data_IF_389471063543
#
_entry.id   IF_389471063543
#
_cell.length_a   1.000
_cell.length_b   1.000
_cell.length_c   1.000
_cell.angle_alpha   90.00
_cell.angle_beta   90.00
_cell.angle_gamma   90.00
#
_symmetry.space_group_name_H-M   'P 1'
#
loop_
_entity.id
_entity.type
_entity.pdbx_description
1 polymer ?
#
# COMPACT_ATOMS: atom_id res chain seq x y z
N UNK A 1 23.61 -15.03 27.12
CA UNK A 1 24.56 -14.00 28.21
C UNK A 1 25.62 -14.25 28.27
N UNK A 2 26.44 -14.36 26.98
CA UNK A 2 28.17 -14.35 27.24
C UNK A 2 28.42 -12.53 26.91
N UNK A 3 27.58 -11.72 26.21
CA UNK A 3 28.50 -10.35 25.83
C UNK A 3 29.06 -9.18 26.36
N UNK A 4 28.29 -9.51 27.86
CA UNK A 4 28.97 -8.63 29.00
C UNK A 4 30.36 -8.80 29.34
N UNK A 5 31.02 -9.39 28.94
CA UNK A 5 32.50 -9.95 29.43
C UNK A 5 33.65 -9.17 28.76
N UNK A 6 32.82 -9.13 27.88
CA UNK A 6 34.14 -8.58 26.27
C UNK A 6 33.93 -6.96 26.36
N UNK A 7 33.42 -6.51 26.81
CA UNK A 7 33.15 -4.81 26.69
C UNK A 7 34.31 -4.07 28.57
N UNK A 8 34.21 -5.67 29.12
CA UNK A 8 34.64 -5.03 30.97
C UNK A 8 36.14 -4.39 30.83
N UNK A 9 36.52 -3.32 31.15
CA UNK A 9 37.93 -2.96 30.97
C UNK A 9 38.49 -3.56 32.35
N UNK A 10 38.19 -4.51 32.65
CA UNK A 10 38.43 -5.25 33.37
C UNK A 10 39.13 -6.74 33.41
N UNK A 11 38.88 -6.75 31.93
CA UNK A 11 39.34 -7.76 31.48
C UNK A 11 40.41 -7.16 30.21
N UNK A 12 41.70 -8.04 30.32
CA UNK A 12 43.28 -7.65 29.73
C UNK A 12 42.22 -8.42 28.09
N UNK A 13 42.90 -7.21 27.24
CA UNK A 13 41.84 -7.10 25.13
C UNK A 13 40.44 -7.34 25.47
N UNK A 14 39.96 -6.06 26.88
CA UNK A 14 38.72 -5.62 26.70
C UNK A 14 38.74 -4.66 25.21
N UNK A 15 36.77 -5.19 24.36
CA UNK A 15 36.41 -4.55 23.12
C UNK A 15 36.40 -2.69 23.98
N UNK A 16 37.21 -1.75 23.71
CA UNK A 16 36.39 -0.88 24.37
C UNK A 16 35.15 -0.41 23.15
N UNK A 17 34.24 -0.59 23.44
CA UNK A 17 32.82 -0.15 22.56
C UNK A 17 33.02 1.43 21.77
N UNK A 18 33.47 2.19 22.72
CA UNK A 18 33.54 3.76 22.02
C UNK A 18 34.51 3.61 21.40
N UNK A 19 35.84 3.06 21.74
CA UNK A 19 36.49 3.00 20.54
C UNK A 19 36.65 2.21 19.02
N UNK A 20 35.82 1.16 19.24
CA UNK A 20 35.26 0.19 18.00
C UNK A 20 34.10 1.32 17.48
N UNK A 21 33.06 1.66 18.36
CA UNK A 21 32.31 2.57 17.43
C UNK A 21 33.14 3.75 16.62
N UNK A 22 33.39 4.34 17.26
CA UNK A 22 34.53 5.16 16.32
C UNK A 22 34.61 4.47 15.22
N UNK A 23 35.76 3.55 15.38
CA UNK A 23 36.54 3.10 14.18
C UNK A 23 35.87 2.86 13.27
N UNK A 24 34.74 2.24 13.63
CA UNK A 24 33.82 1.42 12.30
C UNK A 24 32.83 3.13 11.72
N UNK A 25 32.72 3.93 12.61
CA UNK A 25 32.48 5.07 11.87
C UNK A 25 32.92 5.59 11.06
N UNK A 26 34.32 6.04 11.17
CA UNK A 26 35.39 6.82 10.29
C UNK A 26 35.41 5.67 8.91
N UNK A 27 35.75 4.37 9.15
CA UNK A 27 36.27 3.41 8.44
C UNK A 27 34.52 3.51 7.10
N UNK A 28 33.27 2.99 7.53
CA UNK A 28 32.49 3.10 6.80
C UNK A 28 32.19 5.02 6.16
N UNK A 29 32.37 6.06 6.33
CA UNK A 29 32.57 7.41 5.88
C UNK A 29 33.60 7.24 5.23
N UNK A 30 35.25 6.92 5.58
CA UNK A 30 36.03 7.26 4.49
C UNK A 30 35.46 6.66 3.48
N UNK A 31 35.34 5.26 3.44
CA UNK A 31 35.08 4.29 2.48
C UNK A 31 33.60 4.99 1.38
N UNK A 32 32.92 5.45 2.15
CA UNK A 32 31.72 5.87 1.28
C UNK A 32 31.95 7.02 0.54
N UNK A 33 33.40 8.05 0.74
CA UNK A 33 33.97 9.05 0.63
C UNK A 33 34.92 8.09 -0.70
N UNK A 34 35.52 7.50 -1.09
CA UNK A 34 36.08 6.69 -2.17
C UNK A 34 35.35 6.53 -4.26
N UNK A 35 36.42 7.32 -4.68
CA UNK A 35 35.96 7.30 -6.21
C UNK A 35 35.08 6.49 -6.51
N UNK A 36 34.89 4.97 -6.09
CA UNK A 36 34.56 4.22 -6.84
C UNK A 36 32.75 4.18 -6.76
N UNK A 37 32.83 4.67 -5.58
CA UNK A 37 31.33 5.49 -4.87
C UNK A 37 30.34 6.46 -5.75
N UNK A 38 31.25 7.38 -6.79
CA UNK A 38 31.24 8.48 -7.42
C UNK A 38 29.67 8.05 -8.47
N UNK A 39 28.40 8.58 -8.77
CA UNK A 39 27.56 8.71 -9.73
C UNK A 39 28.13 8.58 -10.65
N UNK A 40 28.69 9.05 -11.46
CA UNK A 40 29.31 8.65 -12.96
C UNK A 40 30.55 7.70 -13.45
N UNK A 41 30.66 6.98 -12.46
CA UNK A 41 31.54 5.76 -12.50
C UNK A 41 31.28 5.15 -14.21
N UNK A 42 31.79 4.78 -15.22
CA UNK A 42 31.23 4.15 -16.08
C UNK A 42 30.64 2.55 -16.17
N UNK A 43 30.42 2.09 -17.06
CA UNK A 43 30.18 0.49 -16.57
C UNK A 43 31.27 -0.67 -16.82
N UNK A 44 31.91 -0.64 -17.36
CA UNK A 44 32.95 -1.05 -17.66
C UNK A 44 34.06 -0.71 -16.10
N UNK A 45 34.30 0.07 -15.69
CA UNK A 45 35.30 0.89 -13.96
C UNK A 45 33.90 -0.14 -13.20
N UNK A 46 32.56 0.23 -13.20
CA UNK A 46 31.42 -0.02 -11.98
C UNK A 46 32.08 -2.24 -12.29
N UNK A 47 31.98 -2.75 -13.34
CA UNK A 47 32.55 -4.25 -13.37
C UNK A 47 33.22 -4.35 -12.78
N UNK A 48 34.66 -3.74 -13.60
CA UNK A 48 36.19 -4.30 -12.60
C UNK A 48 35.48 -4.25 -11.22
N UNK A 49 35.50 -3.01 -10.80
CA UNK A 49 35.06 -2.60 -9.38
C UNK A 49 34.35 -3.71 -8.49
N UNK A 50 32.89 -4.35 -9.41
CA UNK A 50 32.70 -5.52 -8.74
C UNK A 50 33.21 -7.03 -8.70
N UNK A 51 33.74 -6.69 -9.55
CA UNK A 51 35.04 -8.24 -9.78
C UNK A 51 35.75 -8.20 -8.93
N UNK A 52 36.57 -6.71 -8.48
CA UNK A 52 37.98 -6.56 -7.42
C UNK A 52 37.31 -6.81 -6.39
N UNK A 53 35.87 -6.95 -6.03
CA UNK A 53 35.25 -6.88 -4.78
C UNK A 53 35.03 -5.27 -3.97
N UNK A 54 35.43 -4.32 -4.72
CA UNK A 54 35.44 -3.03 -3.61
C UNK A 54 34.46 -2.98 -3.09
N UNK A 55 33.55 -3.20 -3.49
CA UNK A 55 31.65 -3.21 -2.89
C UNK A 55 31.47 -3.98 -1.66
N UNK A 56 31.99 -4.77 -1.43
CA UNK A 56 31.42 -5.79 -0.06
C UNK A 56 31.38 -5.32 1.05
N UNK A 57 32.06 -3.81 1.40
CA UNK A 57 31.52 -3.23 2.60
C UNK A 57 30.35 -2.29 2.29
N UNK A 58 30.00 -1.89 1.46
CA UNK A 58 29.22 -0.91 0.76
C UNK A 58 27.83 -1.06 1.48
N UNK A 59 26.97 -1.88 1.39
CA UNK A 59 25.82 -2.30 1.90
C UNK A 59 25.73 -2.20 3.24
N UNK A 60 26.67 -2.60 3.60
CA UNK A 60 27.19 -1.91 5.90
C UNK A 60 27.33 -0.91 5.81
N UNK A 61 28.16 0.07 5.39
CA UNK A 61 28.38 1.81 5.32
C UNK A 61 27.01 2.20 4.97
N UNK A 62 26.65 2.23 3.87
CA UNK A 62 25.56 2.71 3.56
C UNK A 62 24.23 3.20 3.98
N UNK A 63 24.11 1.93 5.33
CA UNK A 63 23.19 1.91 6.26
C UNK A 63 23.81 2.24 7.52
N UNK A 64 24.81 1.44 8.25
CA UNK A 64 24.79 1.56 9.89
C UNK A 64 25.98 3.05 9.80
N UNK A 65 26.43 3.46 8.69
CA UNK A 65 27.46 5.03 9.41
C UNK A 65 26.91 5.93 10.05
N UNK A 66 25.19 6.17 9.92
CA UNK A 66 24.67 7.19 10.57
C UNK A 66 24.48 6.87 12.44
N UNK A 67 23.89 5.40 12.09
CA UNK A 67 23.57 4.92 13.54
C UNK A 67 24.81 5.03 14.49
N UNK A 68 26.22 4.97 13.80
CA UNK A 68 27.44 4.62 14.43
C UNK A 68 28.16 5.87 15.02
N UNK A 69 27.44 6.91 14.12
CA UNK A 69 28.17 8.81 14.94
C UNK A 69 26.89 8.42 15.74
N UNK A 70 25.68 8.25 15.72
CA UNK A 70 24.70 8.40 16.78
C UNK A 70 25.05 7.66 18.20
N UNK A 71 25.66 6.58 17.83
CA UNK A 71 26.71 5.69 18.97
C UNK A 71 27.88 6.40 19.61
N UNK A 72 28.30 7.26 18.81
CA UNK A 72 29.80 7.76 19.39
C UNK A 72 29.30 9.13 20.27
N UNK A 73 28.03 9.65 19.46
CA UNK A 73 27.63 11.12 20.47
C UNK A 73 27.22 10.70 21.60
N UNK A 74 26.75 9.12 22.28
CA UNK A 74 25.82 9.19 23.12
C UNK A 74 26.70 8.78 24.35
N UNK A 75 28.54 9.18 24.20
CA UNK A 75 29.14 8.81 25.61
C UNK A 75 29.81 10.04 26.29
N UNK A 76 30.52 9.69 27.32
CA UNK A 76 30.53 11.18 27.72
C UNK A 76 31.77 11.60 27.54
N UNK A 77 32.59 11.28 26.47
CA UNK A 77 33.36 11.76 25.90
C UNK A 77 33.33 12.82 24.32
N UNK A 78 32.08 12.94 24.64
CA UNK A 78 31.07 13.62 23.27
C UNK A 78 32.26 14.64 22.52
N UNK A 79 33.04 15.47 22.91
CA UNK A 79 33.61 16.48 22.67
C UNK A 79 34.74 16.51 21.32
N UNK A 80 35.74 15.38 22.27
CA UNK A 80 36.72 14.59 20.99
C UNK A 80 36.48 13.82 20.43
N UNK A 81 34.90 13.29 20.72
CA UNK A 81 34.78 12.12 19.72
C UNK A 81 34.30 13.10 18.40
N UNK A 82 33.70 14.02 18.65
CA UNK A 82 33.17 15.12 17.97
C UNK A 82 34.39 15.55 16.85
N UNK A 83 35.57 16.40 17.29
CA UNK A 83 36.72 16.60 16.61
C UNK A 83 37.19 15.51 16.01
N UNK A 84 36.95 13.99 16.09
CA UNK A 84 37.55 13.34 15.29
C UNK A 84 36.75 12.77 14.07
N UNK A 85 35.36 12.93 14.17
CA UNK A 85 34.58 12.65 13.02
C UNK A 85 34.44 13.89 12.21
N UNK A 86 34.66 15.27 12.74
CA UNK A 86 34.43 16.23 11.94
C UNK A 86 34.85 16.47 10.35
N UNK A 87 36.25 16.23 10.34
CA UNK A 87 36.66 16.21 8.86
C UNK A 87 36.29 15.15 7.73
N UNK A 88 35.98 13.91 8.30
CA UNK A 88 35.46 12.59 7.78
C UNK A 88 34.04 12.80 7.52
N UNK A 89 33.35 13.55 8.24
CA UNK A 89 31.88 13.91 7.62
C UNK A 89 32.17 15.79 6.97
N UNK A 90 32.57 16.40 6.79
CA UNK A 90 32.89 17.28 6.08
C UNK A 90 33.14 16.89 4.51
N UNK A 91 34.26 16.32 4.76
CA UNK A 91 34.74 14.85 3.18
C UNK A 91 33.11 14.22 2.73
N UNK A 92 32.79 13.97 3.55
CA UNK A 92 31.18 13.24 3.06
C UNK A 92 30.04 14.21 2.34
N UNK A 93 30.11 15.46 3.49
CA UNK A 93 29.46 16.36 2.82
C UNK A 93 29.53 16.73 1.71
N UNK A 94 30.78 17.54 1.19
CA UNK A 94 31.49 17.80 0.07
C UNK A 94 31.15 16.67 -1.16
N UNK A 95 31.42 15.52 -0.95
CA UNK A 95 32.00 14.78 -1.43
C UNK A 95 29.95 13.95 -2.18
N UNK A 96 29.38 13.74 -1.39
CA UNK A 96 27.94 12.82 -1.35
C UNK A 96 26.58 14.02 -1.10
N UNK A 97 26.69 15.32 -0.69
CA UNK A 97 25.51 15.72 -0.93
C UNK A 97 24.93 15.55 -2.01
N UNK A 98 23.28 15.44 -1.39
CA UNK A 98 22.19 15.44 -2.54
C UNK A 98 21.48 16.98 -2.31
N UNK A 99 21.92 17.40 -2.97
CA UNK A 99 21.17 19.15 -3.57
C UNK A 99 19.96 18.77 -3.88
N UNK A 100 19.31 17.93 -4.31
CA UNK A 100 17.92 17.80 -4.72
C UNK A 100 16.81 17.88 -3.97
N UNK A 101 17.33 16.79 -2.73
CA UNK A 101 16.41 17.19 -1.34
C UNK A 101 16.22 18.30 -0.66
N UNK A 102 15.31 18.85 -0.62
CA UNK A 102 14.56 19.77 -0.22
C UNK A 102 13.62 19.33 1.40
N UNK A 103 14.30 19.50 2.67
CA UNK A 103 14.01 19.19 3.77
C UNK A 103 12.01 19.47 3.66
N UNK A 104 11.33 18.88 4.13
CA UNK A 104 9.86 19.48 4.21
C UNK A 104 10.27 19.71 5.62
N UNK A 105 9.21 21.28 5.72
CA UNK A 105 9.43 22.39 6.92
C UNK A 105 8.65 20.83 8.37
N UNK A 106 8.18 19.88 8.49
CA UNK A 106 7.33 19.13 9.30
C UNK A 106 8.25 18.05 10.47
N UNK A 107 9.40 17.86 9.69
CA UNK A 107 10.42 16.79 10.96
C UNK A 107 11.07 17.77 11.86
N UNK A 108 11.38 18.18 13.26
CA UNK A 108 12.40 18.26 13.63
C UNK A 108 13.47 17.58 13.84
N UNK A 109 14.74 18.33 14.68
CA UNK A 109 16.00 17.67 14.26
C UNK A 109 15.76 16.84 15.27
N UNK A 110 16.77 15.40 15.59
CA UNK A 110 17.19 15.00 16.74
C UNK A 110 18.10 15.36 17.91
N UNK A 111 17.18 15.79 18.68
CA UNK A 111 18.12 16.59 20.10
C UNK A 111 19.49 16.09 20.34
N UNK A 112 19.65 15.30 19.89
CA UNK A 112 20.81 14.33 20.15
C UNK A 112 21.86 14.96 19.16
N UNK A 113 21.68 15.93 18.43
CA UNK A 113 22.99 16.14 17.20
C UNK A 113 22.92 18.19 17.28
N UNK A 114 22.65 18.54 18.60
CA UNK A 114 22.42 19.65 18.70
C UNK A 114 24.23 20.14 18.86
N UNK A 115 24.93 19.00 19.16
CA UNK A 115 26.75 19.19 19.83
C UNK A 115 27.15 19.36 18.64
N UNK A 116 26.61 19.33 16.68
CA UNK A 116 27.15 20.02 16.08
C UNK A 116 26.97 21.15 15.45
N UNK A 117 25.87 21.43 16.48
CA UNK A 117 25.41 23.07 16.01
C UNK A 117 26.23 23.97 15.71
N UNK A 118 27.16 24.40 17.02
CA UNK A 118 28.19 24.99 17.09
C UNK A 118 29.25 25.06 16.27
N UNK A 119 29.84 23.36 16.51
CA UNK A 119 30.88 23.32 16.09
C UNK A 119 31.07 22.91 14.88
N UNK A 120 29.95 22.72 13.94
CA UNK A 120 30.10 22.31 12.88
C UNK A 120 28.92 22.56 11.83
N UNK A 121 28.31 23.75 11.50
CA UNK A 121 26.82 24.29 11.27
C UNK A 121 26.38 23.24 10.14
N UNK A 122 27.42 23.21 9.19
CA UNK A 122 27.19 22.76 7.81
C UNK A 122 26.95 20.98 8.17
N UNK A 123 27.96 19.90 8.88
CA UNK A 123 27.51 18.70 9.44
C UNK A 123 26.45 18.51 9.67
N UNK A 124 25.96 19.68 10.53
CA UNK A 124 24.84 19.66 11.72
C UNK A 124 23.60 19.31 10.81
N UNK A 125 23.90 20.20 9.99
CA UNK A 125 22.71 20.42 8.57
C UNK A 125 22.53 19.24 8.19
N UNK A 126 23.68 18.59 7.48
CA UNK A 126 23.81 16.83 7.08
C UNK A 126 22.66 16.10 7.84
N UNK A 127 23.51 15.93 9.16
CA UNK A 127 23.09 14.93 10.00
C UNK A 127 21.59 15.11 10.01
N UNK A 128 20.74 16.25 10.20
CA UNK A 128 19.44 16.54 10.47
C UNK A 128 18.65 15.93 8.60
N UNK A 129 19.38 16.52 7.53
CA UNK A 129 18.68 15.81 6.76
C UNK A 129 18.38 14.42 6.36
N UNK A 130 20.15 13.44 6.96
CA UNK A 130 19.79 12.22 6.80
C UNK A 130 18.85 11.75 8.11
N UNK A 131 19.10 12.29 8.81
CA UNK A 131 18.05 11.79 9.95
C UNK A 131 16.47 12.34 9.18
N UNK A 132 16.13 13.38 9.09
CA UNK A 132 14.74 13.45 8.36
C UNK A 132 14.28 12.54 6.73
N UNK A 133 15.75 12.42 5.95
CA UNK A 133 15.21 11.56 4.95
C UNK A 133 14.88 10.04 5.47
N UNK A 134 15.67 9.35 6.50
CA UNK A 134 15.53 8.04 7.20
C UNK A 134 13.80 8.02 7.58
N UNK A 135 13.64 9.19 8.57
CA UNK A 135 11.99 8.97 8.98
C UNK A 135 10.75 9.59 7.48
N UNK A 136 11.27 10.15 6.72
CA UNK A 136 10.06 10.59 5.88
C UNK A 136 10.11 8.91 4.83
N UNK A 137 11.49 8.62 4.19
CA UNK A 137 11.68 7.71 3.17
C UNK A 137 11.58 6.32 3.94
N UNK A 138 10.89 5.63 4.69
CA UNK A 138 10.37 4.50 5.04
C UNK A 138 9.65 4.04 3.86
N UNK A 139 10.45 3.65 2.61
CA UNK A 139 10.10 3.54 1.28
C UNK A 139 10.31 3.98 0.27
N UNK A 140 11.41 4.71 0.45
CA UNK A 140 11.84 5.60 -0.68
C UNK A 140 12.91 5.07 -1.39
N UNK A 141 13.54 5.48 -3.13
CA UNK A 141 14.85 5.05 -3.89
C UNK A 141 16.13 5.53 -3.25
N UNK A 142 16.99 3.94 -3.06
CA UNK A 142 18.49 3.95 -2.50
C UNK A 142 19.46 4.99 -3.66
N UNK A 143 20.46 5.08 -2.81
CA UNK A 143 21.70 5.93 -3.60
C UNK A 143 21.74 5.12 -5.00
N UNK A 144 21.81 5.84 -6.40
CA UNK A 144 21.71 4.88 -7.35
C UNK A 144 22.86 4.49 -7.70
N UNK A 145 23.76 4.40 -7.44
CA UNK A 145 24.97 3.69 -6.97
C UNK A 145 24.76 2.28 -6.91
N UNK A 146 24.16 1.75 -5.71
CA UNK A 146 23.42 0.40 -5.08
C UNK A 146 22.74 -0.42 -6.25
N UNK A 147 21.61 0.57 -6.92
CA UNK A 147 21.21 -0.44 -8.04
C UNK A 147 21.89 -0.58 -9.10
N UNK A 148 22.85 0.28 -9.73
CA UNK A 148 24.17 -0.08 -10.48
C UNK A 148 24.59 -1.17 -10.48
N UNK A 149 24.64 -1.30 -9.04
CA UNK A 149 26.06 -2.56 -8.41
C UNK A 149 25.06 -3.81 -8.42
N UNK A 150 24.08 -3.85 -8.33
CA UNK A 150 23.41 -5.27 -8.30
C UNK A 150 22.93 -5.55 -9.96
N UNK A 151 22.73 -4.59 -10.57
CA UNK A 151 22.16 -4.74 -11.38
C UNK A 151 23.29 -5.63 -12.25
N UNK A 152 25.09 -4.98 -12.05
CA UNK A 152 25.97 -4.99 -12.71
C UNK A 152 26.46 -7.01 -12.07
N UNK A 153 26.22 -7.15 -10.81
CA UNK A 153 26.23 -8.41 -9.96
C UNK A 153 25.45 -9.34 -10.51
N UNK A 154 24.12 -9.04 -11.55
CA UNK A 154 23.28 -9.79 -11.81
C UNK A 154 23.14 -9.92 -12.89
N UNK A 155 24.04 -9.24 -13.33
CA UNK A 155 24.17 -9.75 -15.36
C UNK A 155 25.70 -10.21 -15.63
N UNK A 156 26.69 -10.12 -14.25
CA UNK A 156 27.66 -11.14 -14.26
C UNK A 156 27.48 -12.85 -14.05
N UNK A 157 26.47 -12.60 -13.14
CA UNK A 157 26.17 -14.04 -12.63
C UNK A 157 25.36 -15.16 -13.81
N UNK A 158 26.00 -16.24 -13.50
CA UNK A 158 25.32 -17.12 -14.34
C UNK A 158 23.82 -17.45 -13.95
N UNK A 159 23.05 -17.86 -15.49
CA UNK A 159 21.54 -17.96 -15.11
C UNK A 159 20.86 -19.45 -14.61
N UNK A 160 21.90 -20.01 -15.47
CA UNK A 160 21.38 -21.87 -15.23
C UNK A 160 22.83 -22.20 -13.46
N UNK A 161 21.87 -23.15 -13.13
CA UNK A 161 22.73 -24.03 -12.37
C UNK A 161 24.44 -24.65 -13.27
N UNK A 162 23.95 -25.14 -13.99
CA UNK A 162 25.25 -24.86 -14.47
C UNK A 162 26.35 -23.86 -15.12
N UNK A 163 27.31 -23.57 -14.29
CA UNK A 163 28.10 -22.38 -14.61
C UNK A 163 28.57 -22.56 -15.89
N UNK A 164 28.96 -21.55 -16.77
CA UNK A 164 29.96 -21.74 -18.26
C UNK A 164 30.88 -21.57 -17.86
N UNK A 165 31.85 -21.89 -19.09
CA UNK A 165 33.14 -21.95 -18.86
C UNK A 165 34.01 -20.34 -18.15
N UNK A 166 34.67 -19.90 -17.66
CA UNK A 166 35.36 -19.11 -16.99
C UNK A 166 34.48 -17.69 -16.78
N UNK A 167 33.22 -18.55 -16.13
CA UNK A 167 32.38 -17.81 -15.58
C UNK A 167 32.71 -16.79 -14.01
N UNK A 168 32.13 -15.64 -13.56
CA UNK A 168 32.59 -14.76 -12.87
C UNK A 168 31.91 -15.23 -11.45
N UNK A 169 31.22 -16.39 -11.21
CA UNK A 169 30.54 -16.63 -10.09
C UNK A 169 30.90 -16.41 -8.78
N UNK A 170 32.25 -17.97 -8.86
CA UNK A 170 32.99 -18.00 -7.57
C UNK A 170 33.48 -16.97 -7.43
N UNK A 171 34.35 -15.73 -8.05
CA UNK A 171 35.09 -13.89 -7.79
C UNK A 171 34.00 -13.78 -6.69
N UNK A 172 32.32 -13.48 -7.73
CA UNK A 172 31.44 -12.74 -6.98
C UNK A 172 31.33 -13.44 -5.38
N UNK A 173 30.67 -14.42 -5.44
CA UNK A 173 30.52 -15.47 -4.25
C UNK A 173 31.79 -15.35 -3.09
N UNK A 174 32.94 -14.96 -3.89
CA UNK A 174 33.98 -14.91 -2.73
C UNK A 174 34.09 -13.73 -1.73
N UNK A 175 34.08 -12.43 -3.14
CA UNK A 175 33.61 -11.14 -2.27
C UNK A 175 33.01 -10.78 -1.61
N UNK A 176 31.03 -11.09 -2.32
CA UNK A 176 29.84 -10.89 -1.52
C UNK A 176 28.87 -11.65 -0.78
N UNK A 177 29.51 -13.12 -0.71
CA UNK A 177 29.69 -14.04 -0.35
C UNK A 177 27.78 -14.68 -0.83
N UNK A 178 27.36 -16.08 -0.14
CA UNK A 178 26.36 -16.58 -1.08
C UNK A 178 25.22 -16.39 -1.41
N UNK A 179 24.74 -15.07 -0.39
CA UNK A 179 23.83 -14.67 -0.68
C UNK A 179 23.33 -13.27 -0.95
N UNK A 180 23.62 -13.54 -2.69
CA UNK A 180 23.76 -12.04 -3.38
C UNK A 180 22.69 -11.28 -3.72
N UNK A 181 21.68 -12.17 -3.91
CA UNK A 181 20.42 -11.86 -4.56
C UNK A 181 19.58 -11.00 -3.17
N UNK A 182 19.39 -9.91 -3.11
CA UNK A 182 18.99 -8.91 -1.99
C UNK A 182 17.40 -8.66 -2.36
N UNK A 183 17.08 -8.12 -1.32
CA UNK A 183 15.30 -7.48 -2.10
C UNK A 183 15.34 -6.07 -2.40
N UNK A 184 14.92 -5.40 -3.32
CA UNK A 184 15.35 -3.53 -3.23
C UNK A 184 14.36 -3.52 -2.61
N UNK A 185 13.00 -3.58 -1.77
CA UNK A 185 12.48 -3.04 -1.08
C UNK A 185 13.28 -2.44 -0.03
N UNK A 186 12.94 -0.86 0.55
CA UNK A 186 13.79 -0.60 1.55
C UNK A 186 13.57 -1.03 2.89
N UNK A 187 12.51 -1.37 3.27
CA UNK A 187 12.21 -1.80 4.46
C UNK A 187 11.92 -3.11 4.72
N UNK A 188 12.65 -4.19 3.94
CA UNK A 188 12.45 -5.52 4.18
C UNK A 188 13.95 -5.75 4.57
N UNK A 189 13.64 -6.91 5.81
CA UNK A 189 14.55 -7.44 6.05
C UNK A 189 16.13 -8.22 5.13
N UNK A 190 15.26 -9.03 4.07
CA UNK A 190 15.80 -9.30 3.51
C UNK A 190 16.36 -8.83 2.07
N UNK A 191 16.42 -6.91 2.62
CA UNK A 191 17.12 -6.32 1.74
C UNK A 191 18.75 -6.57 2.04
N UNK A 192 18.88 -6.65 3.43
CA UNK A 192 19.96 -7.12 4.24
C UNK A 192 20.92 -8.31 4.21
N UNK A 193 19.61 -9.15 4.49
CA UNK A 193 19.85 -10.87 4.33
C UNK A 193 20.27 -10.88 2.65
N UNK A 194 19.75 -10.87 1.73
CA UNK A 194 19.15 -11.27 1.10
C UNK A 194 19.09 -13.39 0.90
N UNK A 195 19.06 -13.53 -0.50
CA UNK A 195 18.61 -15.33 -0.75
C UNK A 195 19.54 -15.87 -1.81
N UNK A 196 20.23 -16.63 -1.98
CA UNK A 196 20.77 -17.82 -2.88
C UNK A 196 20.89 -17.97 -3.98
N UNK A 197 19.32 -17.90 -4.00
CA UNK A 197 19.25 -18.14 -5.23
C UNK A 197 18.32 -16.85 -6.03
N UNK A 198 18.01 -16.54 -7.30
CA UNK A 198 16.88 -15.77 -7.80
C UNK A 198 15.77 -15.83 -7.55
N UNK A 199 15.44 -17.09 -7.88
CA UNK A 199 13.89 -17.80 -7.58
C UNK A 199 13.64 -17.72 -6.19
N UNK A 200 14.22 -17.77 -5.35
CA UNK A 200 14.11 -17.21 -3.73
C UNK A 200 13.82 -15.97 -3.48
N UNK A 201 14.41 -15.11 -4.16
CA UNK A 201 14.34 -13.64 -4.38
C UNK A 201 13.08 -13.26 -4.86
N UNK A 202 13.02 -13.72 -5.68
CA UNK A 202 11.40 -13.70 -6.84
C UNK A 202 10.28 -13.88 -6.36
N UNK A 203 10.21 -15.03 -5.96
CA UNK A 203 9.05 -15.48 -4.57
C UNK A 203 9.05 -14.52 -3.86
N UNK A 204 9.93 -14.25 -3.04
CA UNK A 204 9.97 -13.07 -1.65
C UNK A 204 8.94 -11.58 -2.13
N UNK A 205 9.59 -11.28 -3.32
CA UNK A 205 9.30 -10.06 -4.43
C UNK A 205 7.90 -9.68 -4.25
N UNK A 206 6.98 -11.28 -4.69
CA UNK A 206 5.95 -11.18 -4.97
C UNK A 206 5.15 -11.41 -3.90
N UNK A 207 5.50 -11.25 -2.53
CA UNK A 207 4.72 -10.88 -1.31
C UNK A 207 4.87 -9.09 -0.68
N UNK A 208 5.48 -8.60 -1.99
CA UNK A 208 5.69 -6.64 -2.00
C UNK A 208 4.50 -6.75 -2.74
N UNK A 209 4.25 -7.26 -3.53
CA UNK A 209 3.61 -6.37 -5.04
C UNK A 209 1.88 -6.60 -4.46
N UNK A 210 1.41 -7.31 -3.48
CA UNK A 210 -0.04 -7.38 -2.72
C UNK A 210 -1.12 -7.12 -3.17
N UNK A 211 -1.00 -7.54 -4.93
CA UNK A 211 -2.10 -7.34 -5.64
C UNK A 211 -3.57 -7.75 -5.48
N UNK A 212 -3.82 -8.25 -4.38
CA UNK A 212 -5.38 -8.45 -3.79
C UNK A 212 -6.15 -7.41 -2.85
N UNK A 213 -6.42 -6.18 -3.95
CA UNK A 213 -7.08 -5.38 -2.73
C UNK A 213 -8.56 -5.85 -1.98
N UNK A 214 -8.75 -5.42 -0.65
CA UNK A 214 -10.25 -5.06 -0.69
C UNK A 214 -10.89 -4.07 -1.08
N UNK A 215 -12.56 -4.86 -1.66
CA UNK A 215 -13.23 -4.16 -1.96
C UNK A 215 -13.94 -2.91 -1.67
N UNK A 216 -13.93 -3.25 -0.19
CA UNK A 216 -14.30 -1.95 0.69
C UNK A 216 -13.81 -0.93 1.05
N UNK A 217 -14.18 0.55 0.76
CA UNK A 217 -13.20 1.61 0.72
C UNK A 217 -12.59 2.16 1.96
N UNK A 218 -13.90 1.35 3.26
CA UNK A 218 -13.31 2.31 4.63
C UNK A 218 -12.58 0.98 5.26
N UNK A 219 -11.98 0.13 4.81
CA UNK A 219 -11.06 -0.89 5.11
C UNK A 219 -9.63 -0.62 4.92
N UNK A 220 -8.74 -1.08 5.83
CA UNK A 220 -7.12 -0.51 6.20
C UNK A 220 -6.71 -1.77 4.86
N UNK A 221 -7.08 -2.92 4.64
CA UNK A 221 -6.78 -3.36 3.13
C UNK A 221 -7.08 -3.18 1.69
N UNK A 222 -7.85 -1.85 1.59
CA UNK A 222 -8.11 -1.21 0.37
C UNK A 222 -6.84 -1.24 -0.27
N UNK A 223 -6.15 -0.18 0.50
CA UNK A 223 -4.78 0.01 -0.24
C UNK A 223 -3.98 -0.92 0.28
N UNK A 224 -3.81 -1.50 1.13
CA UNK A 224 -2.85 -2.11 1.72
C UNK A 224 -2.69 -3.40 1.25
N UNK A 225 -3.55 -4.50 0.67
CA UNK A 225 -3.96 -5.46 -0.32
C UNK A 225 -3.34 -6.61 0.95
N UNK A 226 -3.29 -8.02 0.14
CA UNK A 226 -3.00 -9.02 0.52
C UNK A 226 -2.19 -9.49 -0.50
N UNK A 227 -1.08 -10.53 0.30
CA UNK A 227 -0.09 -11.28 -0.90
C UNK A 227 -0.95 -12.40 -1.79
N UNK A 228 -1.79 -13.03 -0.98
CA UNK A 228 -2.67 -13.61 -1.96
C UNK A 228 -4.19 -13.77 -1.93
N UNK A 229 -4.38 -13.83 -3.07
CA UNK A 229 -6.03 -14.22 -3.54
C UNK A 229 -6.82 -15.11 -2.22
N UNK A 230 -6.34 -16.42 -1.57
CA UNK A 230 -6.98 -16.83 -0.41
C UNK A 230 -6.92 -15.85 1.09
N UNK A 231 -5.53 -15.03 1.48
CA UNK A 231 -5.72 -14.30 2.21
C UNK A 231 -7.23 -13.49 2.49
N UNK A 232 -6.79 -12.48 1.00
CA UNK A 232 -8.65 -11.84 0.88
C UNK A 232 -9.52 -12.79 1.05
N UNK A 233 -9.40 -13.85 0.25
CA UNK A 233 -11.28 -14.23 0.85
C UNK A 233 -11.39 -14.85 2.27
N UNK A 234 -10.53 -15.19 2.45
CA UNK A 234 -10.69 -15.30 4.57
C UNK A 234 -10.88 -13.92 4.86
N UNK A 235 -9.81 -12.83 4.62
CA UNK A 235 -10.71 -11.63 5.49
C UNK A 235 -11.88 -11.22 5.09
N UNK A 236 -12.18 -11.44 3.90
CA UNK A 236 -13.95 -11.20 3.30
C UNK A 236 -14.60 -11.65 4.44
N UNK A 237 -14.47 -13.56 4.43
CA UNK A 237 -15.38 -13.98 4.69
C UNK A 237 -15.28 -13.61 6.58
N UNK A 238 -14.21 -13.36 7.27
CA UNK A 238 -14.23 -13.06 8.63
C UNK A 238 -15.16 -12.09 8.99
N UNK A 239 -14.66 -10.67 8.43
CA UNK A 239 -14.82 -8.96 8.73
C UNK A 239 -15.77 -8.87 8.15
N UNK A 240 -16.20 -9.04 6.92
CA UNK A 240 -17.05 -8.39 5.82
C UNK A 240 -18.29 -9.76 5.64
N UNK A 241 -18.25 -10.63 6.47
CA UNK A 241 -19.47 -11.97 6.21
C UNK A 241 -20.86 -11.06 6.61
N UNK A 242 -20.93 -10.36 7.63
CA UNK A 242 -22.07 -9.88 7.62
C UNK A 242 -23.00 -9.11 6.49
N UNK A 243 -21.98 -7.92 6.10
CA UNK A 243 -22.30 -7.59 4.87
C UNK A 243 -22.83 -8.17 3.96
N UNK A 244 -21.83 -8.70 3.69
CA UNK A 244 -22.15 -10.28 2.59
C UNK A 244 -23.85 -10.98 2.60
N UNK A 245 -23.71 -11.26 3.86
CA UNK A 245 -25.17 -12.10 4.21
C UNK A 245 -26.22 -11.06 3.88
N UNK A 246 -26.26 -9.88 4.40
CA UNK A 246 -27.26 -8.68 4.22
C UNK A 246 -27.72 -8.32 2.12
N UNK A 247 -26.33 -8.34 1.63
CA UNK A 247 -26.60 -8.36 0.67
C UNK A 247 -27.18 -9.84 -0.24
N UNK A 248 -26.86 -10.81 0.08
CA UNK A 248 -27.36 -11.90 -0.44
C UNK A 248 -28.91 -11.97 -0.09
N UNK A 249 -29.31 -11.67 1.50
CA UNK A 249 -30.74 -11.19 1.60
C UNK A 249 -31.26 -10.55 0.17
N UNK A 250 -30.98 -9.21 0.35
CA UNK A 250 -31.31 -8.60 -0.25
C UNK A 250 -31.63 -9.27 -1.75
N UNK A 251 -30.72 -9.76 -2.71
CA UNK A 251 -30.98 -10.48 -3.95
C UNK A 251 -31.99 -11.47 -3.96
N UNK A 252 -32.26 -12.34 -2.65
CA UNK A 252 -33.23 -12.93 -2.07
C UNK A 252 -34.78 -12.53 -2.32
N UNK A 253 -34.80 -11.32 -2.04
CA UNK A 253 -35.68 -10.85 -1.34
C UNK A 253 -36.33 -10.29 -3.01
N UNK A 254 -35.71 -9.87 -4.18
CA UNK A 254 -35.84 -9.23 -5.15
C UNK A 254 -35.99 -10.27 -5.66
N UNK A 255 -35.35 -11.83 -5.66
CA UNK A 255 -36.00 -12.15 -6.47
C UNK A 255 -37.32 -13.21 -5.93
N UNK A 256 -37.81 -13.18 -5.17
CA UNK A 256 -38.34 -14.28 -4.33
C UNK A 256 -39.95 -13.18 -3.65
N UNK A 257 -39.96 -11.76 -3.27
CA UNK A 257 -40.45 -11.61 -2.34
C UNK A 257 -41.02 -10.29 -3.32
N UNK A 258 -40.09 -9.63 -3.44
CA UNK A 258 -39.76 -8.16 -4.04
C UNK A 258 -40.66 -7.58 -2.49
N UNK A 259 -40.53 -7.62 -1.35
CA UNK A 259 -40.92 -6.74 -0.15
C UNK A 259 -39.94 -5.79 -0.30
N UNK A 260 -40.76 -4.37 -0.37
CA UNK A 260 -40.51 -3.08 -0.02
C UNK A 260 -40.15 -2.80 1.32
N UNK A 261 -40.63 -3.54 2.51
CA UNK A 261 -40.11 -3.41 4.18
C UNK A 261 -38.85 -4.49 4.52
N UNK A 262 -38.69 -5.25 3.63
CA UNK A 262 -37.63 -6.63 4.06
C UNK A 262 -36.44 -5.51 3.55
N UNK A 263 -36.82 -5.12 1.76
CA UNK A 263 -35.41 -4.50 1.67
C UNK A 263 -34.57 -3.03 2.00
N UNK A 264 -35.85 -2.24 2.88
CA UNK A 264 -36.00 -1.19 3.58
C UNK A 264 -34.85 -1.57 5.17
N UNK A 265 -35.55 -2.83 5.24
CA UNK A 265 -34.91 -3.48 6.77
C UNK A 265 -33.67 -3.41 6.21
N UNK A 266 -33.19 -4.33 5.58
CA UNK A 266 -31.98 -4.56 5.08
C UNK A 266 -30.87 -3.63 4.33
N UNK A 267 -31.29 -2.71 3.38
CA UNK A 267 -30.55 -1.36 3.15
C UNK A 267 -30.19 -0.79 4.77
N UNK A 268 -31.24 -0.65 5.53
CA UNK A 268 -31.22 0.22 6.64
C UNK A 268 -30.26 -0.06 7.31
N UNK A 269 -29.88 -1.95 7.34
CA UNK A 269 -28.55 -2.32 8.47
C UNK A 269 -26.99 -2.88 7.86
N UNK A 270 -27.11 -1.75 6.17
CA UNK A 270 -25.60 -1.75 5.49
C UNK A 270 -25.88 -2.39 4.40
N UNK A 271 -27.02 -3.24 3.80
CA UNK A 271 -26.71 -3.68 2.59
C UNK A 271 -26.86 -2.64 1.58
N UNK A 272 -25.45 -2.75 0.54
CA UNK A 272 -24.91 -2.24 -0.49
C UNK A 272 -26.32 -2.45 -1.44
N UNK A 273 -27.02 -1.83 -2.03
CA UNK A 273 -28.17 -1.63 -3.54
C UNK A 273 -27.52 -2.42 -4.76
N UNK A 274 -26.61 -2.27 -4.82
CA UNK A 274 -25.99 -2.96 -5.47
C UNK A 274 -25.30 -4.31 -5.60
N UNK A 275 -25.53 -4.75 -4.68
CA UNK A 275 -24.59 -5.71 -3.61
C UNK A 275 -24.60 -7.21 -5.12
N UNK A 276 -23.61 -7.45 -5.19
CA UNK A 276 -23.75 -8.84 -5.86
C UNK A 276 -22.22 -9.52 -5.95
N UNK A 277 -22.03 -10.85 -5.81
CA UNK A 277 -21.58 -11.48 -5.81
C UNK A 277 -19.83 -11.34 -6.66
N UNK A 278 -20.12 -10.50 -7.97
CA UNK A 278 -19.04 -10.80 -8.48
C UNK A 278 -19.87 -9.32 -9.81
N UNK A 279 -19.03 -8.82 -10.41
CA UNK A 279 -19.82 -7.44 -11.33
C UNK A 279 -20.66 -8.03 -12.41
N UNK A 280 -20.45 -9.01 -13.00
CA UNK A 280 -21.36 -10.25 -14.08
C UNK A 280 -22.32 -10.75 -13.45
N UNK A 281 -22.59 -10.39 -12.24
CA UNK A 281 -23.55 -10.93 -11.90
C UNK A 281 -25.22 -10.51 -11.86
N UNK A 282 -26.29 -10.97 -11.11
CA UNK A 282 -27.16 -9.78 -11.20
C UNK A 282 -27.62 -8.71 -10.30
N UNK A 283 -27.45 -7.77 -10.74
CA UNK A 283 -28.44 -6.64 -8.82
C UNK A 283 -29.73 -7.11 -8.70
N UNK A 284 -29.81 -6.31 -7.31
CA UNK A 284 -31.19 -6.48 -6.79
C UNK A 284 -32.09 -5.87 -7.88
N UNK A 285 -32.08 -4.93 -8.49
CA UNK A 285 -32.50 -4.56 -9.74
C UNK A 285 -32.54 -5.47 -10.55
N UNK A 286 -31.78 -5.69 -10.94
CA UNK A 286 -32.16 -6.88 -12.42
C UNK A 286 -33.08 -8.22 -11.88
N UNK A 287 -32.78 -8.97 -10.79
CA UNK A 287 -33.79 -9.69 -10.49
C UNK A 287 -35.00 -9.52 -10.22
N UNK A 288 -35.28 -8.37 -9.51
CA UNK A 288 -36.99 -7.88 -9.80
C UNK A 288 -37.11 -7.34 -10.95
N UNK A 289 -36.69 -6.72 -11.91
CA UNK A 289 -36.59 -6.57 -13.55
C UNK A 289 -37.16 -7.95 -14.19
N UNK A 290 -37.25 -9.27 -13.76
CA UNK A 290 -37.90 -10.46 -14.77
C UNK A 290 -39.47 -10.51 -14.42
N UNK A 291 -39.14 -9.84 -13.20
CA UNK A 291 -41.03 -10.12 -12.85
C UNK A 291 -41.86 -9.21 -13.33
N UNK A 292 -43.00 -9.81 -13.59
CA UNK A 292 -44.55 -8.79 -14.26
C UNK A 292 -45.54 -8.94 -13.19
N UNK A 293 -45.47 -8.09 -11.75
CA UNK A 293 -46.15 -8.09 -10.90
C UNK A 293 -45.59 -6.65 -10.48
N UNK A 294 -46.99 -6.04 -9.91
CA UNK A 294 -46.85 -4.71 -9.13
C UNK A 294 -46.33 -5.10 -7.74
N UNK A 295 -45.97 -5.71 -7.15
CA UNK A 295 -44.95 -5.56 -6.21
C UNK A 295 -43.77 -5.57 -6.57
N UNK A 296 -43.38 -6.03 -7.31
CA UNK A 296 -41.67 -6.39 -8.33
C UNK A 296 -41.53 -4.56 -9.02
N UNK A 297 -43.14 -4.55 -9.49
CA UNK A 297 -43.09 -2.70 -10.14
C UNK A 297 -42.48 -1.67 -9.37
N UNK A 298 -43.12 -2.23 -7.53
CA UNK A 298 -43.24 -1.01 -6.56
C UNK A 298 -41.80 -0.99 -6.26
N UNK A 299 -41.22 -2.24 -6.27
CA UNK A 299 -39.80 -2.52 -5.36
C UNK A 299 -38.75 -1.77 -6.64
N UNK A 300 -38.36 -2.35 -7.54
CA UNK A 300 -37.65 -1.63 -8.66
C UNK A 300 -37.66 -0.17 -8.16
N UNK A 301 -38.83 0.27 -7.98
CA UNK A 301 -38.95 2.04 -7.92
C UNK A 301 -38.47 2.52 -6.63
N UNK A 302 -38.55 1.68 -5.58
CA UNK A 302 -38.03 1.71 -4.26
C UNK A 302 -36.57 1.62 -4.68
N UNK A 303 -35.86 0.64 -5.47
CA UNK A 303 -34.22 0.36 -5.18
C UNK A 303 -34.14 1.83 -6.32
N UNK A 304 -34.24 2.03 -6.84
CA UNK A 304 -34.15 3.40 -7.47
C UNK A 304 -34.04 4.68 -6.88
N UNK A 305 -35.20 5.20 -6.42
CA UNK A 305 -34.72 5.81 -5.42
C UNK A 305 -33.81 5.41 -3.62
N UNK A 306 -33.23 4.24 -3.69
CA UNK A 306 -32.30 4.03 -2.98
C UNK A 306 -30.90 4.20 -4.27
N UNK A 307 -30.43 4.46 -4.82
CA UNK A 307 -29.53 4.79 -5.57
C UNK A 307 -28.94 3.84 -6.63
N UNK A 308 -30.28 2.88 -6.83
CA UNK A 308 -29.46 1.71 -7.64
C UNK A 308 -29.52 2.38 -8.99
N UNK A 309 -28.53 1.54 -9.75
CA UNK A 309 -27.90 1.88 -11.40
C UNK A 309 -28.81 0.97 -12.25
N UNK A 310 -29.90 1.80 -12.93
CA UNK A 310 -30.65 0.87 -14.02
C UNK A 310 -29.56 0.69 -15.20
N UNK A 311 -28.43 0.98 -15.63
CA UNK A 311 -27.11 0.60 -16.54
C UNK A 311 -26.29 -0.14 -15.58
N UNK A 312 -26.47 -0.33 -14.34
CA UNK A 312 -25.76 -1.72 -14.19
C UNK A 312 -24.93 -2.78 -14.91
N UNK A 313 -23.78 -2.81 -14.79
CA UNK A 313 -23.27 -4.03 -16.08
C UNK A 313 -23.72 -5.59 -15.73
N UNK A 314 -24.19 -6.01 -16.87
CA UNK A 314 -24.74 -7.64 -16.35
C UNK A 314 -24.79 -8.13 -18.14
N UNK A 315 -24.17 -9.47 -17.92
CA UNK A 315 -23.85 -10.79 -19.04
C UNK A 315 -22.52 -10.09 -19.97
N UNK A 316 -23.45 -10.28 -21.10
CA UNK A 316 -22.83 -9.40 -22.59
C UNK A 316 -23.42 -8.12 -22.81
N UNK A 317 -22.60 -7.37 -22.98
CA UNK A 317 -23.21 -5.72 -23.37
C UNK A 317 -24.93 -5.79 -23.77
N UNK A 318 -25.80 -6.25 -24.66
CA UNK A 318 -26.27 -6.37 -25.12
C UNK A 318 -27.32 -6.69 -24.29
N UNK A 319 -27.87 -6.82 -23.14
CA UNK A 319 -28.95 -7.01 -22.31
C UNK A 319 -28.97 -6.19 -21.66
N UNK A 320 -30.01 -5.02 -22.02
CA UNK A 320 -30.69 -3.60 -21.76
C UNK A 320 -31.77 -4.09 -20.38
N UNK A 321 -32.04 -3.22 -19.24
CA UNK A 321 -32.88 -3.72 -18.15
C UNK A 321 -34.59 -3.40 -18.96
N UNK A 322 -34.66 -2.34 -19.84
CA UNK A 322 -35.77 -2.15 -20.25
C UNK A 322 -36.10 -3.03 -20.91
N UNK A 323 -35.29 -4.24 -21.59
CA UNK A 323 -36.46 -5.09 -22.43
C UNK A 323 -36.84 -6.49 -21.39
N UNK A 324 -35.85 -6.27 -19.87
CA UNK A 324 -36.83 -6.88 -19.10
C UNK A 324 -38.16 -6.79 -19.14
N UNK A 325 -39.19 -8.67 -18.49
CA UNK A 325 -40.61 -8.23 -18.37
C UNK A 325 -41.08 -7.51 -17.69
N UNK A 326 -40.41 -6.91 -16.51
CA UNK A 326 -40.88 -6.15 -15.48
C UNK A 326 -41.15 -4.47 -16.01
N UNK A 327 -40.39 -3.80 -16.30
CA UNK A 327 -40.11 -2.94 -16.93
C UNK A 327 -40.62 -2.57 -18.26
N UNK A 328 -40.89 -3.93 -19.44
CA UNK A 328 -42.10 -3.49 -20.20
C UNK A 328 -43.19 -3.17 -19.96
N UNK A 329 -43.78 -3.91 -18.76
CA UNK A 329 -44.79 -3.89 -17.95
C UNK A 329 -44.93 -2.64 -17.27
N UNK A 330 -44.13 -2.15 -17.02
CA UNK A 330 -44.14 -1.08 -15.49
C UNK A 330 -45.45 -0.18 -15.61
N UNK A 331 -45.93 0.58 -16.66
CA UNK A 331 -46.58 1.65 -16.62
C UNK A 331 -48.37 0.85 -16.50
N UNK A 332 -48.44 -0.53 -16.44
CA UNK A 332 -49.44 -1.36 -16.54
C UNK A 332 -49.59 -1.10 -14.74
N UNK A 333 -48.49 -0.96 -14.24
CA UNK A 333 -48.56 -0.81 -12.67
C UNK A 333 -48.73 0.12 -11.89
N UNK A 334 -47.52 1.20 -12.50
CA UNK A 334 -47.25 2.33 -11.26
C UNK A 334 -48.22 3.61 -12.59
N UNK A 335 -48.90 3.25 -13.53
CA UNK A 335 -48.92 4.80 -14.73
C UNK A 335 -48.42 5.62 -15.10
N UNK A 336 -46.56 4.62 -15.01
CA UNK A 336 -45.72 5.22 -15.50
C UNK A 336 -44.69 4.69 -16.49
N UNK A 337 -44.01 5.35 -17.41
CA UNK A 337 -43.20 4.66 -18.29
C UNK A 337 -41.93 3.85 -17.54
N UNK A 338 -41.15 3.36 -17.93
CA UNK A 338 -39.85 2.69 -17.09
C UNK A 338 -38.94 3.96 -17.11
N UNK A 339 -38.82 5.08 -18.31
CA UNK A 339 -38.06 6.12 -18.28
C UNK A 339 -38.70 7.35 -17.20
N UNK A 340 -39.99 7.33 -17.67
CA UNK A 340 -40.20 8.17 -16.42
C UNK A 340 -40.31 7.95 -15.31
N UNK A 341 -40.35 6.39 -14.30
CA UNK A 341 -39.76 6.04 -13.06
C UNK A 341 -38.14 6.15 -12.75
N UNK A 342 -37.43 5.84 -13.85
CA UNK A 342 -35.51 6.36 -13.52
C UNK A 342 -35.81 7.88 -13.61
N UNK A 343 -36.31 8.53 -14.30
CA UNK A 343 -36.29 9.95 -14.38
C UNK A 343 -36.77 10.52 -13.14
N UNK A 344 -37.83 10.47 -12.55
CA UNK A 344 -38.64 10.82 -10.96
C UNK A 344 -37.39 10.29 -9.80
N UNK A 345 -36.85 9.19 -9.73
CA UNK A 345 -35.75 8.98 -8.67
C UNK A 345 -34.19 9.25 -8.91
N UNK A 346 -33.86 9.92 -9.90
CA UNK A 346 -33.11 10.46 -10.37
C UNK A 346 -33.01 12.02 -9.94
N UNK A 347 -34.43 12.62 -10.26
CA UNK A 347 -34.83 14.22 -9.58
C UNK A 347 -34.81 13.97 -7.96
N UNK A 348 -35.42 12.80 -7.50
CA UNK A 348 -35.64 13.20 -5.84
C UNK A 348 -34.01 12.90 -5.58
N UNK A 349 -33.46 12.18 -6.20
CA UNK A 349 -31.99 11.81 -5.63
C UNK A 349 -31.51 13.51 -5.57
N UNK A 350 -31.41 14.06 -6.95
CA UNK A 350 -30.98 14.94 -6.86
C UNK A 350 -31.59 16.37 -5.90
N UNK A 351 -32.93 16.16 -5.12
CA UNK A 351 -32.92 17.22 -4.44
C UNK A 351 -32.59 17.02 -2.97
N UNK A 352 -32.24 15.69 -2.71
CA UNK A 352 -31.68 15.53 -1.30
C UNK A 352 -30.39 16.26 -1.11
N UNK A 353 -30.29 16.50 0.15
CA UNK A 353 -29.13 17.01 0.71
C UNK A 353 -28.51 15.93 1.35
N UNK A 354 -27.15 15.67 1.23
CA UNK A 354 -26.36 14.21 1.81
C UNK A 354 -26.92 14.15 3.42
N UNK A 355 -27.14 14.99 4.00
CA UNK A 355 -26.94 14.69 5.73
C UNK A 355 -28.61 14.06 6.29
N UNK A 356 -29.57 13.30 5.43
CA UNK A 356 -30.53 12.85 5.90
C UNK A 356 -31.09 11.72 5.37
N UNK A 357 -30.24 10.51 5.70
CA UNK A 357 -30.07 9.21 4.76
C UNK A 357 -30.58 8.04 5.94
N UNK A 358 -31.71 8.74 6.87
CA UNK A 358 -32.24 7.77 7.64
C UNK A 358 -33.55 8.17 8.53
N UNK A 359 -34.90 8.29 7.64
CA UNK A 359 -35.71 8.44 8.31
C UNK A 359 -37.24 8.31 8.03
N UNK A 360 -37.25 9.09 6.52
CA UNK A 360 -38.17 9.97 5.75
C UNK A 360 -39.42 9.28 4.60
N UNK A 361 -38.77 8.32 4.26
CA UNK A 361 -39.93 7.88 3.03
C UNK A 361 -40.52 6.72 3.16
N UNK A 362 -40.85 6.40 4.32
CA UNK A 362 -42.26 5.52 4.46
C UNK A 362 -43.73 6.58 4.60
N UNK A 363 -43.15 7.44 4.62
CA UNK A 363 -44.99 8.53 4.81
C UNK A 363 -45.06 8.83 3.87
N UNK A 364 -44.36 9.32 2.81
CA UNK A 364 -44.55 9.90 1.40
C UNK A 364 -45.20 8.61 0.61
N UNK A 365 -45.04 6.86 1.05
CA UNK A 365 -45.22 5.92 0.29
C UNK A 365 -47.30 6.14 0.64
N UNK A 366 -47.01 6.18 1.94
CA UNK A 366 -48.48 5.78 2.27
C UNK A 366 -49.68 6.76 2.04
N UNK A 367 -49.31 7.97 2.05
CA UNK A 367 -49.92 9.16 1.59
C UNK A 367 -50.63 8.96 -0.02
N UNK A 368 -49.99 8.12 -0.99
CA UNK A 368 -50.41 8.52 -2.16
C UNK A 368 -51.19 6.77 -2.58
N UNK A 369 -51.25 6.15 -1.79
CA UNK A 369 -51.98 5.07 -1.53
C UNK A 369 -53.63 5.00 -1.41
N UNK A 370 -53.75 5.91 -0.48
CA UNK A 370 -54.85 5.92 0.76
C UNK A 370 -55.32 7.14 -0.63
N UNK A 371 -55.44 8.26 -0.96
CA UNK A 371 -55.69 9.38 -2.15
C UNK A 371 -56.29 8.62 -3.43
N UNK A 372 -55.51 6.88 -3.69
CA UNK A 372 -56.57 6.44 -4.66
C UNK A 372 -57.58 5.40 -4.60
N UNK A 373 -57.94 5.21 -3.32
CA UNK A 373 -58.85 4.07 -2.62
C UNK A 373 -59.93 5.01 -2.39
N UNK A 374 -60.03 6.38 -2.42
CA UNK A 374 -61.15 7.59 -2.09
C UNK A 374 -62.13 8.03 -3.16
N UNK A 375 -61.05 7.95 -4.43
CA UNK A 375 -61.91 8.03 -5.59
C UNK A 375 -62.68 7.21 -6.21
N UNK A 376 -62.16 5.75 -5.73
CA UNK A 376 -63.01 4.99 -6.38
C UNK A 376 -64.55 4.70 -5.37
N UNK A 377 -64.71 5.18 -4.56
CA UNK A 377 -65.90 5.48 -3.20
C UNK A 377 -66.76 6.99 -3.51
N UNK A 378 -66.32 7.21 -4.45
CA UNK A 378 -67.41 8.71 -4.82
C UNK A 378 -67.82 8.31 -6.36
N UNK A 379 -67.87 7.25 -7.09
CA UNK A 379 -68.75 7.16 -8.20
C UNK A 379 -69.26 6.06 -8.65
N UNK A 380 -69.89 5.43 -6.74
CA UNK A 380 -70.66 4.36 -6.88
C UNK A 380 -72.04 4.69 -6.78
#
# INVERSE_FOLDING_TARGET
MPTRYLFSPSISGFINRTEVTLGLAMTCITYLCQPHNDQECSNEELQENVLSGFYSLHDYSSHTWFELILGCISSSEEKELISQLTSPLQLLLELRANNEFSRSKQVPPPPRLECFKETCPDVYDLLCNVASFRRLCEGAEHSKIRVRIYKVMNELLCRTESHKEMCYCDTIRNHYGRRIFKCSVVDCQFRRHGFETRSARAKHASSHTRPWKCADPSCEYANGGFVSRKMRDRHLERYHQRKRSLEEGLARVASTTCSVKLAHYLISRGANVEGRQRPRYRTPLRHAARRDSYEAAKFMRFLLLQGADPYAPFGKLTNRIEDEKGPKNISKWLGKSWDAVVAEAKEELGRGNPDQRGGTSYEALTSHAEAFAAEEESTG
#
